data_IF_091883681948
#
_entry.id   IF_091883681948
#
_cell.length_a   1.000
_cell.length_b   1.000
_cell.length_c   1.000
_cell.angle_alpha   90.00
_cell.angle_beta   90.00
_cell.angle_gamma   90.00
#
_symmetry.space_group_name_H-M   'P 1'
#
loop_
_entity.id
_entity.type
_entity.pdbx_description
1 polymer ?
#
# COMPACT_ATOMS: atom_id res chain seq x y z
N UNK A 1 -50.26 -18.54 40.17
CA UNK A 1 -51.80 -18.26 38.95
C UNK A 1 -50.92 -19.16 38.28
N UNK A 2 -51.43 -20.53 37.54
CA UNK A 2 -50.94 -20.93 36.53
C UNK A 2 -51.66 -20.55 35.37
N UNK A 3 -50.91 -20.79 34.18
CA UNK A 3 -51.08 -21.81 32.95
C UNK A 3 -50.03 -21.78 32.11
N UNK A 4 -49.32 -23.04 31.66
CA UNK A 4 -49.56 -24.36 30.74
C UNK A 4 -49.87 -23.48 29.82
N UNK A 5 -48.64 -24.11 28.40
CA UNK A 5 -48.22 -24.77 27.29
C UNK A 5 -49.46 -25.09 26.66
N UNK A 6 -48.15 -25.07 25.44
CA UNK A 6 -48.44 -25.89 24.14
C UNK A 6 -47.18 -26.24 23.41
N UNK A 7 -47.60 -27.76 23.52
CA UNK A 7 -46.61 -28.02 22.51
C UNK A 7 -47.64 -28.88 21.15
N UNK A 8 -46.41 -28.80 19.88
CA UNK A 8 -46.82 -29.14 18.52
C UNK A 8 -46.16 -29.12 17.66
N UNK A 9 -44.85 -29.67 17.03
CA UNK A 9 -45.23 -30.73 16.31
C UNK A 9 -44.89 -30.49 15.04
N UNK A 10 -43.14 -31.12 14.48
CA UNK A 10 -43.16 -31.70 13.41
C UNK A 10 -42.81 -31.48 12.08
N UNK A 11 -42.18 -31.12 11.32
CA UNK A 11 -41.62 -31.57 9.99
C UNK A 11 -40.01 -32.10 9.83
N UNK A 12 -40.16 -33.53 10.14
CA UNK A 12 -38.95 -34.59 9.59
C UNK A 12 -38.92 -34.08 8.46
N UNK A 13 -37.89 -33.70 8.08
CA UNK A 13 -36.94 -34.40 6.43
C UNK A 13 -35.58 -34.78 6.85
N UNK A 14 -35.42 -36.10 6.85
CA UNK A 14 -34.10 -36.54 6.22
C UNK A 14 -32.94 -36.25 5.70
N UNK A 15 -32.12 -36.26 6.72
CA UNK A 15 -31.01 -36.25 6.46
C UNK A 15 -30.57 -36.93 5.43
N UNK A 16 -30.39 -36.95 3.75
CA UNK A 16 -29.99 -37.96 2.92
C UNK A 16 -28.69 -37.33 2.14
N UNK A 17 -27.84 -38.74 3.51
CA UNK A 17 -26.27 -38.56 2.67
C UNK A 17 -26.58 -38.80 0.98
N UNK A 18 -26.58 -38.37 0.24
CA UNK A 18 -26.21 -38.53 -1.32
C UNK A 18 -24.84 -38.25 -1.59
N UNK A 19 -23.95 -39.06 -1.18
CA UNK A 19 -22.86 -39.44 -2.08
C UNK A 19 -23.03 -40.04 -3.35
N UNK A 20 -22.72 -38.94 -4.46
CA UNK A 20 -22.83 -39.46 -6.07
C UNK A 20 -21.92 -38.13 -6.61
N UNK A 21 -20.36 -38.88 -6.41
CA UNK A 21 -20.03 -39.38 -8.14
C UNK A 21 -18.93 -38.24 -8.56
N UNK A 22 -18.10 -38.37 -8.69
CA UNK A 22 -16.71 -37.72 -9.48
C UNK A 22 -17.59 -37.88 -10.91
N UNK A 23 -18.44 -36.67 -11.03
CA UNK A 23 -18.55 -36.23 -12.96
C UNK A 23 -17.36 -35.30 -12.52
N UNK A 24 -16.44 -35.86 -14.00
CA UNK A 24 -15.16 -34.48 -14.04
C UNK A 24 -16.12 -33.08 -14.44
N UNK A 25 -15.91 -32.00 -13.58
CA UNK A 25 -16.77 -30.81 -13.77
C UNK A 25 -16.14 -29.90 -14.76
N UNK A 26 -16.97 -29.73 -15.80
CA UNK A 26 -16.89 -28.64 -16.56
C UNK A 26 -16.21 -27.11 -15.18
N UNK A 27 -15.16 -26.19 -15.87
CA UNK A 27 -14.57 -25.51 -15.28
C UNK A 27 -15.86 -24.47 -15.03
N UNK A 28 -16.64 -24.95 -13.57
CA UNK A 28 -17.31 -23.18 -13.30
C UNK A 28 -16.38 -22.81 -12.26
N UNK A 29 -16.72 -21.47 -12.84
CA UNK A 29 -16.35 -19.62 -12.26
C UNK A 29 -15.62 -19.83 -10.83
N UNK A 30 -15.78 -20.75 -10.16
CA UNK A 30 -15.57 -21.47 -8.75
C UNK A 30 -13.94 -21.64 -8.37
N UNK A 31 -13.25 -22.04 -9.34
CA UNK A 31 -12.00 -22.80 -9.74
C UNK A 31 -11.22 -22.23 -10.60
N UNK A 32 -11.68 -20.78 -10.75
CA UNK A 32 -10.50 -19.59 -11.43
C UNK A 32 -9.61 -19.32 -10.29
N UNK A 33 -8.06 -19.19 -10.72
CA UNK A 33 -6.90 -18.90 -10.22
C UNK A 33 -6.84 -17.43 -10.24
N UNK A 34 -7.40 -16.51 -8.85
CA UNK A 34 -7.44 -15.27 -8.65
C UNK A 34 -5.83 -14.79 -7.65
N UNK A 35 -4.54 -16.28 -7.89
CA UNK A 35 -3.16 -15.57 -7.03
C UNK A 35 -2.68 -14.18 -7.70
N UNK A 36 -2.41 -14.01 -8.56
CA UNK A 36 -1.84 -12.72 -9.45
C UNK A 36 -2.65 -11.77 -9.01
N UNK A 37 -4.10 -11.39 -9.03
CA UNK A 37 -4.75 -10.67 -8.45
C UNK A 37 -4.70 -10.04 -6.81
N UNK A 38 -4.64 -11.31 -5.91
CA UNK A 38 -4.70 -11.45 -4.60
C UNK A 38 -3.33 -10.89 -4.48
N UNK A 39 -1.82 -11.65 -4.81
CA UNK A 39 -0.99 -10.89 -4.60
C UNK A 39 -0.67 -9.64 -4.75
N UNK A 40 -1.02 -9.10 -5.82
CA UNK A 40 -0.61 -7.79 -6.16
C UNK A 40 -1.37 -6.63 -5.51
N UNK A 41 -2.72 -7.14 -5.33
CA UNK A 41 -3.19 -6.67 -4.01
C UNK A 41 -2.95 -6.53 -2.79
N UNK A 42 -2.02 -7.65 -2.09
CA UNK A 42 -1.27 -7.28 -1.20
C UNK A 42 0.03 -6.71 -1.28
N UNK A 43 0.42 -6.00 -2.39
CA UNK A 43 1.91 -5.46 -2.56
C UNK A 43 1.29 -3.81 -2.63
N UNK A 44 0.27 -3.84 -3.25
CA UNK A 44 -0.76 -2.39 -3.14
C UNK A 44 -0.63 -1.79 -1.91
N UNK A 45 -1.39 -2.80 -0.97
CA UNK A 45 -1.68 -2.68 0.25
C UNK A 45 -0.69 -2.44 1.20
N UNK A 46 0.53 -3.34 1.02
CA UNK A 46 1.56 -3.49 1.82
C UNK A 46 2.89 -2.14 1.72
N UNK A 47 2.83 -1.65 -0.03
CA UNK A 47 3.13 -0.44 -0.18
C UNK A 47 2.50 0.81 0.19
N UNK A 48 1.23 0.78 0.72
CA UNK A 48 0.66 2.32 0.84
C UNK A 48 0.71 2.15 2.29
N UNK A 49 0.94 0.98 3.17
CA UNK A 49 0.70 1.17 4.77
C UNK A 49 2.77 2.20 4.88
N UNK A 50 3.50 0.98 4.22
CA UNK A 50 4.92 1.76 4.29
C UNK A 50 5.43 3.12 3.88
N UNK A 51 4.40 3.69 2.85
CA UNK A 51 4.38 5.33 1.95
C UNK A 51 3.40 6.24 3.09
N UNK A 52 2.49 5.54 4.04
CA UNK A 52 1.65 6.14 5.10
C UNK A 52 2.57 6.43 6.18
N UNK A 53 3.25 5.54 6.82
CA UNK A 53 4.32 5.18 7.75
C UNK A 53 5.62 5.94 7.25
N UNK A 54 6.21 5.92 6.64
CA UNK A 54 7.34 7.19 5.80
C UNK A 54 6.25 8.67 5.94
N UNK A 55 5.37 9.01 5.52
CA UNK A 55 4.30 10.22 5.36
C UNK A 55 4.55 10.95 6.73
N UNK A 56 3.59 9.75 7.75
CA UNK A 56 3.52 10.24 9.05
C UNK A 56 4.18 10.40 9.52
N UNK A 57 5.68 10.25 9.81
CA UNK A 57 7.04 10.22 10.39
C UNK A 57 7.51 11.87 9.67
N UNK A 58 7.24 12.01 8.41
CA UNK A 58 7.71 13.20 7.95
C UNK A 58 6.79 14.38 8.48
N UNK A 59 5.54 14.37 8.25
CA UNK A 59 4.47 15.22 8.93
C UNK A 59 5.10 15.81 10.00
N UNK A 60 4.95 14.61 11.51
CA UNK A 60 5.45 14.80 12.42
C UNK A 60 6.67 15.26 13.22
N UNK A 61 7.11 15.38 12.09
CA UNK A 61 8.44 15.86 12.14
C UNK A 61 9.12 17.31 11.14
N UNK A 62 8.59 18.22 11.06
CA UNK A 62 8.00 19.57 10.03
C UNK A 62 9.62 19.85 9.59
N UNK A 63 10.77 20.28 10.11
CA UNK A 63 11.98 20.08 9.95
C UNK A 63 12.59 18.89 9.22
N UNK A 64 11.93 17.89 8.93
CA UNK A 64 12.25 17.22 7.73
C UNK A 64 11.53 17.66 6.59
N UNK A 65 11.03 18.53 6.25
CA UNK A 65 10.09 18.95 4.88
C UNK A 65 10.75 20.15 4.66
N UNK A 66 12.15 20.93 5.13
CA UNK A 66 12.57 22.13 5.28
C UNK A 66 14.05 21.12 4.49
N UNK A 67 14.77 19.62 5.19
CA UNK A 67 15.27 19.26 5.49
C UNK A 67 17.08 20.11 5.71
N UNK A 68 16.91 21.33 6.63
CA UNK A 68 17.81 21.94 7.08
C UNK A 68 17.15 21.99 8.51
N UNK A 69 18.21 21.10 9.16
CA UNK A 69 17.76 20.20 10.64
C UNK A 69 19.01 20.98 12.02
N UNK A 70 19.47 21.94 11.15
CA UNK A 70 20.68 22.91 11.97
C UNK A 70 20.07 23.85 12.76
N UNK A 71 18.78 24.22 12.59
CA UNK A 71 18.02 25.61 13.29
C UNK A 71 17.22 24.74 14.63
N UNK A 72 17.31 22.96 14.49
CA UNK A 72 16.51 22.74 15.68
C UNK A 72 16.89 21.86 16.59
N UNK A 73 18.75 21.31 16.19
CA UNK A 73 19.81 21.27 17.13
C UNK A 73 20.32 21.90 17.72
N UNK A 74 20.63 22.43 18.92
CA UNK A 74 21.51 23.08 19.86
C UNK A 74 22.61 22.27 20.31
N UNK A 75 23.10 21.46 18.59
CA UNK A 75 24.57 20.85 18.36
C UNK A 75 24.44 22.26 17.46
N UNK A 76 26.00 22.30 17.57
CA UNK A 76 26.49 23.06 16.30
C UNK A 76 26.93 22.16 15.41
N UNK A 77 25.93 21.39 14.70
CA UNK A 77 25.80 20.93 13.16
C UNK A 77 27.19 20.91 12.83
N UNK A 78 28.52 20.57 13.02
CA UNK A 78 29.76 20.28 12.00
C UNK A 78 28.92 19.48 10.33
N UNK A 79 29.87 20.19 9.73
CA UNK A 79 29.36 19.13 8.32
C UNK A 79 29.11 18.22 8.03
N UNK A 80 28.43 17.49 8.19
CA UNK A 80 28.15 15.88 8.60
C UNK A 80 27.44 15.19 9.77
N UNK A 81 27.07 15.98 10.68
CA UNK A 81 26.45 15.63 11.92
C UNK A 81 24.77 14.34 11.14
N UNK A 82 24.75 13.70 12.28
CA UNK A 82 23.49 12.91 12.28
C UNK A 82 22.50 13.38 13.35
N UNK A 83 20.90 13.95 13.12
CA UNK A 83 20.23 14.48 13.92
C UNK A 83 19.60 13.22 14.24
N UNK A 84 18.70 12.86 15.78
CA UNK A 84 17.72 11.87 16.17
C UNK A 84 16.67 12.20 16.84
N UNK A 85 15.74 11.88 16.57
CA UNK A 85 14.25 12.31 17.30
C UNK A 85 14.15 12.90 18.52
N UNK A 86 15.01 12.95 19.27
CA UNK A 86 15.49 13.86 20.76
C UNK A 86 15.70 15.49 19.66
N UNK A 87 16.04 15.84 18.96
CA UNK A 87 16.60 16.95 17.80
C UNK A 87 15.47 17.71 16.95
N UNK A 88 14.89 16.45 16.57
CA UNK A 88 14.01 16.94 15.16
C UNK A 88 12.50 17.51 15.96
N UNK A 89 12.39 19.18 15.63
CA UNK A 89 10.91 19.47 16.70
C UNK A 89 10.15 18.80 16.53
N UNK A 90 9.64 17.71 16.67
CA UNK A 90 8.56 16.95 16.43
C UNK A 90 7.94 16.82 17.60
N UNK A 91 6.85 16.56 18.10
CA UNK A 91 5.92 16.45 18.91
C UNK A 91 6.37 14.41 20.17
N UNK A 92 6.85 15.79 21.23
CA UNK A 92 7.28 13.97 22.03
C UNK A 92 6.33 13.24 22.37
N UNK A 93 4.88 13.71 21.91
CA UNK A 93 3.68 12.81 22.46
C UNK A 93 3.57 11.56 21.25
N UNK A 94 3.86 11.99 19.96
CA UNK A 94 3.04 11.17 18.76
C UNK A 94 4.65 10.86 17.80
N UNK A 95 6.03 10.82 18.33
CA UNK A 95 6.65 10.11 17.52
C UNK A 95 6.78 8.53 17.89
N UNK A 96 6.21 7.80 16.98
CA UNK A 96 6.10 6.19 17.24
C UNK A 96 7.19 6.02 17.99
N UNK A 97 6.31 4.97 19.17
CA UNK A 97 7.57 5.07 20.21
C UNK A 97 8.41 3.93 20.43
N UNK A 98 8.05 3.47 19.20
CA UNK A 98 9.26 2.48 18.97
C UNK A 98 10.32 2.31 17.49
N UNK A 99 10.49 3.63 17.30
CA UNK A 99 10.76 3.75 15.89
C UNK A 99 12.48 4.82 16.38
N UNK A 100 13.88 4.66 16.07
CA UNK A 100 14.65 5.30 15.68
C UNK A 100 14.81 5.92 14.55
N UNK A 101 14.22 7.50 14.43
CA UNK A 101 14.57 8.19 12.93
C UNK A 101 15.83 9.29 13.53
N UNK A 102 16.77 8.82 12.03
CA UNK A 102 18.34 9.21 12.12
C UNK A 102 18.13 10.04 11.02
N UNK A 103 18.53 11.42 10.59
CA UNK A 103 19.36 12.20 9.66
C UNK A 103 20.31 12.51 8.96
N UNK A 104 20.97 12.09 8.02
CA UNK A 104 22.08 12.56 7.77
C UNK A 104 22.58 12.61 6.17
N UNK A 105 23.01 13.79 5.65
CA UNK A 105 23.43 15.12 6.69
C UNK A 105 22.30 15.93 7.16
N UNK A 106 22.84 16.60 8.53
CA UNK A 106 21.80 17.48 8.89
C UNK A 106 22.12 18.81 8.45
N UNK A 107 22.87 19.47 7.98
CA UNK A 107 23.16 20.74 7.23
C UNK A 107 22.29 20.55 5.84
N UNK A 108 22.08 21.76 5.41
CA UNK A 108 21.39 22.09 3.84
C UNK A 108 22.49 21.36 2.45
N UNK A 109 22.73 20.47 2.94
CA UNK A 109 23.41 19.99 1.45
C UNK A 109 22.20 18.13 0.94
N UNK A 110 22.35 17.80 0.01
CA UNK A 110 21.88 17.00 -0.14
C UNK A 110 22.83 16.02 -1.27
N UNK A 111 22.39 15.01 -1.01
CA UNK A 111 21.42 14.38 -0.80
C UNK A 111 20.85 13.67 0.64
N UNK A 112 19.55 13.83 1.32
CA UNK A 112 19.56 13.43 2.90
C UNK A 112 18.88 12.17 2.90
N UNK A 113 19.87 11.26 3.62
CA UNK A 113 19.23 10.23 4.38
C UNK A 113 18.36 9.71 5.61
N UNK A 114 17.11 9.72 5.23
CA UNK A 114 16.22 9.36 6.54
C UNK A 114 16.08 8.11 6.95
N UNK A 115 16.37 7.58 8.17
CA UNK A 115 16.57 6.20 8.58
C UNK A 115 15.87 6.10 9.64
N UNK A 116 14.82 5.08 9.48
CA UNK A 116 13.51 4.81 10.46
C UNK A 116 13.91 3.69 10.60
N UNK A 117 14.20 3.40 12.13
CA UNK A 117 15.27 1.90 12.64
C UNK A 117 13.86 1.69 13.52
N UNK A 118 13.33 -0.22 13.34
CA UNK A 118 11.74 -0.45 14.55
C UNK A 118 12.89 -1.41 15.43
N UNK A 119 14.40 -1.80 15.30
CA UNK A 119 15.11 -2.27 15.73
C UNK A 119 14.96 -4.06 15.61
N UNK A 120 14.84 -4.39 16.67
CA UNK A 120 14.09 -6.50 16.45
C UNK A 120 13.34 -6.35 16.77
N UNK A 121 11.65 -5.39 16.88
CA UNK A 121 10.64 -5.47 16.87
C UNK A 121 9.82 -4.15 17.34
N UNK A 122 8.86 -3.64 16.96
CA UNK A 122 8.03 -2.63 17.35
C UNK A 122 6.73 -3.24 17.29
N UNK A 123 5.90 -2.99 18.06
CA UNK A 123 4.23 -2.76 17.63
C UNK A 123 3.52 -1.32 18.13
N UNK A 124 3.10 -0.88 16.90
CA UNK A 124 2.33 0.37 17.52
C UNK A 124 1.14 0.51 17.98
N UNK A 125 0.43 1.64 18.15
CA UNK A 125 -0.82 1.56 19.07
C UNK A 125 -1.58 1.11 17.84
N UNK A 126 -1.74 0.56 16.92
CA UNK A 126 -2.56 0.34 15.76
C UNK A 126 -2.44 -1.55 16.03
N UNK A 127 -1.75 -1.37 16.77
CA UNK A 127 -1.36 -2.95 16.70
C UNK A 127 -0.43 -3.52 15.14
N UNK A 128 0.15 -2.74 13.99
CA UNK A 128 1.13 -3.17 13.53
C UNK A 128 2.68 -3.48 13.91
N UNK A 129 2.92 -5.28 13.65
CA UNK A 129 4.15 -4.75 14.02
C UNK A 129 5.35 -4.53 12.91
N UNK A 130 6.35 -4.30 13.55
CA UNK A 130 7.39 -3.77 12.25
C UNK A 130 8.86 -3.78 12.95
N UNK A 131 9.49 -4.45 12.14
CA UNK A 131 10.96 -4.53 12.66
C UNK A 131 12.08 -4.53 11.43
N UNK A 132 13.50 -3.91 11.63
CA UNK A 132 14.44 -3.55 10.71
C UNK A 132 14.71 -2.28 10.35
N UNK A 133 14.82 -2.25 9.39
CA UNK A 133 14.62 -0.46 9.33
C UNK A 133 14.34 0.02 7.37
N UNK A 134 13.31 1.06 7.54
CA UNK A 134 13.08 1.99 6.26
C UNK A 134 14.56 2.74 5.94
N UNK A 135 15.21 2.76 4.56
CA UNK A 135 16.17 3.44 4.52
C UNK A 135 15.44 4.43 3.49
N UNK A 136 15.17 5.91 3.46
CA UNK A 136 14.69 6.85 2.55
C UNK A 136 15.53 7.50 2.20
N UNK A 137 16.03 7.81 1.04
CA UNK A 137 17.01 9.03 0.51
C UNK A 137 16.19 9.95 -0.44
N UNK A 138 16.48 10.94 0.04
CA UNK A 138 15.88 12.50 -0.54
C UNK A 138 16.50 13.11 -1.18
N UNK A 139 16.61 13.38 -2.54
CA UNK A 139 17.49 13.88 -3.82
C UNK A 139 17.46 15.36 -3.64
N UNK A 140 16.62 16.23 -3.02
CA UNK A 140 16.30 17.78 -2.76
C UNK A 140 15.08 17.64 -1.32
N UNK A 141 14.67 19.17 -1.25
CA UNK A 141 13.35 19.13 -0.22
C UNK A 141 12.46 18.93 -0.83
N UNK A 142 11.27 18.48 -0.34
CA UNK A 142 9.89 18.21 -0.81
C UNK A 142 9.48 18.95 -1.21
N UNK A 143 9.46 20.43 -0.84
CA UNK A 143 9.01 22.01 -0.67
C UNK A 143 9.44 22.17 -1.95
N UNK A 144 10.54 21.41 -2.98
CA UNK A 144 10.98 21.91 -4.07
C UNK A 144 10.18 21.55 -5.53
N UNK A 145 10.08 21.77 -6.72
CA UNK A 145 8.99 21.59 -7.35
C UNK A 145 9.28 20.12 -8.52
N UNK A 146 10.60 19.79 -8.42
CA UNK A 146 10.89 18.79 -8.67
C UNK A 146 11.69 18.41 -7.01
N UNK A 147 11.61 16.61 -7.01
CA UNK A 147 12.55 16.35 -5.63
C UNK A 147 12.47 14.42 -5.83
N UNK A 148 13.11 13.64 -5.38
CA UNK A 148 12.59 12.57 -5.68
C UNK A 148 13.39 11.60 -4.11
N UNK A 149 12.32 10.97 -3.61
CA UNK A 149 12.19 9.94 -2.34
C UNK A 149 12.86 8.53 -2.69
N UNK A 150 13.69 7.96 -2.75
CA UNK A 150 14.11 6.87 -2.68
C UNK A 150 14.00 5.94 -1.02
N UNK A 151 13.29 4.79 -1.00
CA UNK A 151 13.05 4.07 -0.08
C UNK A 151 13.52 2.81 -0.30
N UNK A 152 14.13 2.28 0.42
CA UNK A 152 14.94 0.99 0.60
C UNK A 152 14.69 0.30 1.98
N UNK A 153 14.74 -1.19 2.13
CA UNK A 153 14.36 -1.99 3.67
C UNK A 153 15.18 -2.76 3.63
N UNK A 154 16.02 -2.70 4.90
CA UNK A 154 17.51 -3.52 5.47
C UNK A 154 16.45 -4.64 6.75
N UNK A 155 16.36 -5.92 6.27
CA UNK A 155 16.05 -6.69 7.52
C UNK A 155 14.61 -6.00 7.73
N UNK A 156 13.85 -5.29 7.05
CA UNK A 156 12.38 -5.04 6.87
C UNK A 156 11.29 -5.95 7.06
N UNK A 157 10.15 -6.12 8.22
CA UNK A 157 9.14 -6.69 8.23
C UNK A 157 8.46 -6.32 8.41
N UNK A 158 6.63 -6.21 8.17
CA UNK A 158 5.79 -5.52 8.83
C UNK A 158 4.33 -6.90 8.75
N UNK A 159 4.65 -6.86 9.65
CA UNK A 159 2.93 -7.48 10.15
C UNK A 159 3.70 -9.16 9.87
N UNK A 160 4.89 -9.91 9.93
CA UNK A 160 5.81 -10.80 9.62
C UNK A 160 6.03 -11.05 7.67
N UNK A 161 5.58 -9.73 6.99
CA UNK A 161 5.85 -9.82 5.78
C UNK A 161 7.05 -9.15 5.39
N UNK A 162 8.02 -9.66 4.92
CA UNK A 162 9.71 -9.19 4.92
C UNK A 162 9.22 -8.61 3.38
N UNK A 163 9.99 -7.03 3.57
CA UNK A 163 9.94 -6.31 1.97
C UNK A 163 11.51 -6.53 2.00
N UNK A 164 11.59 -6.74 0.18
CA UNK A 164 12.95 -6.46 0.03
C UNK A 164 13.11 -5.58 -1.63
N UNK A 165 13.93 -4.62 -1.87
CA UNK A 165 14.00 -3.64 -3.07
C UNK A 165 14.17 -2.33 -2.54
N UNK A 166 13.16 -1.64 -3.45
CA UNK A 166 13.49 -0.42 -3.77
C UNK A 166 11.98 0.48 -3.68
N UNK A 167 11.79 1.48 -3.74
CA UNK A 167 10.76 2.51 -4.36
C UNK A 167 11.33 3.27 -4.53
N UNK A 168 11.12 4.39 -5.52
CA UNK A 168 11.26 5.44 -6.47
C UNK A 168 9.93 6.34 -6.32
N UNK A 169 9.87 7.45 -5.25
CA UNK A 169 8.73 8.55 -5.78
C UNK A 169 9.68 9.98 -6.22
N UNK A 170 9.10 10.18 -7.60
CA UNK A 170 9.44 11.59 -8.52
C UNK A 170 8.50 12.73 -8.18
N UNK A 171 8.26 13.77 -7.37
CA UNK A 171 7.89 14.92 -7.44
C UNK A 171 7.88 15.68 -8.96
N UNK A 172 7.01 16.30 -9.51
CA UNK A 172 7.19 16.73 -10.56
C UNK A 172 5.66 18.03 -10.95
N UNK A 173 5.21 18.26 -12.34
CA UNK A 173 4.10 19.06 -12.84
C UNK A 173 3.71 18.14 -13.98
N UNK A 174 2.19 18.10 -14.76
CA UNK A 174 2.31 17.95 -16.17
C UNK A 174 2.41 19.01 -17.26
N UNK A 175 1.43 19.07 -18.41
CA UNK A 175 1.43 20.27 -19.07
C UNK A 175 -0.17 20.87 -18.77
N UNK A 176 -0.64 20.24 -17.83
CA UNK A 176 -1.65 20.76 -17.49
C UNK A 176 -1.72 21.87 -16.16
N UNK A 177 -0.31 21.57 -15.35
CA UNK A 177 -0.19 22.10 -14.10
C UNK A 177 -0.46 21.57 -13.22
N UNK A 178 -0.93 20.69 -13.42
CA UNK A 178 -1.28 19.54 -12.05
C UNK A 178 -0.32 18.76 -11.66
N UNK A 179 -0.14 18.53 -10.27
CA UNK A 179 1.25 18.12 -9.37
C UNK A 179 0.93 16.29 -9.80
N UNK A 180 2.17 15.57 -10.01
CA UNK A 180 2.34 14.45 -10.27
C UNK A 180 3.39 13.69 -9.26
N UNK A 181 3.24 12.85 -8.61
CA UNK A 181 3.94 11.77 -8.07
C UNK A 181 4.13 10.35 -9.51
N UNK A 182 5.26 10.55 -9.61
CA UNK A 182 5.10 8.84 -10.02
C UNK A 182 5.89 8.22 -9.24
N UNK A 183 5.57 6.91 -9.04
CA UNK A 183 5.96 5.51 -8.08
C UNK A 183 6.81 4.44 -9.24
N UNK A 184 7.68 4.40 -9.01
CA UNK A 184 8.71 3.20 -9.73
C UNK A 184 9.06 2.31 -8.72
N UNK A 185 8.77 1.06 -8.82
CA UNK A 185 9.05 -0.04 -7.64
C UNK A 185 9.18 -1.28 -8.25
N UNK A 186 10.59 -1.44 -7.59
CA UNK A 186 10.93 -3.25 -7.74
C UNK A 186 10.98 -3.90 -6.20
N UNK A 187 10.14 -4.78 -6.01
CA UNK A 187 9.72 -5.06 -4.52
C UNK A 187 9.52 -6.68 -4.52
N UNK A 188 10.05 -7.12 -3.30
CA UNK A 188 9.99 -8.55 -3.26
C UNK A 188 9.00 -9.12 -1.93
N UNK A 189 7.51 -9.07 -1.61
CA UNK A 189 7.37 -9.52 -0.70
C UNK A 189 7.21 -11.00 -0.06
N UNK A 190 7.57 -11.54 0.49
CA UNK A 190 7.93 -13.03 1.33
C UNK A 190 7.09 -12.74 3.08
N UNK A 191 6.47 -13.76 2.84
CA UNK A 191 5.57 -13.70 4.17
C UNK A 191 5.18 -15.81 4.22
N UNK A 192 6.09 -16.55 4.66
CA UNK A 192 5.70 -17.76 4.95
C UNK A 192 4.28 -18.43 5.89
N UNK A 193 4.56 -17.27 6.72
CA UNK A 193 2.47 -17.71 7.47
C UNK A 193 1.68 -18.07 6.68
N UNK A 194 1.96 -17.00 5.51
CA UNK A 194 0.68 -16.63 4.18
C UNK A 194 0.88 -17.20 3.30
N UNK A 195 1.91 -18.11 3.02
CA UNK A 195 2.42 -19.13 1.57
C UNK A 195 2.55 -17.91 0.52
N UNK A 196 3.07 -16.61 1.25
CA UNK A 196 3.46 -15.36 -0.03
C UNK A 196 5.08 -15.11 -0.07
N UNK A 197 4.71 -15.45 -1.50
CA UNK A 197 6.14 -14.85 -2.31
C UNK A 197 6.18 -14.45 -3.51
N UNK A 198 5.84 -12.90 -3.55
CA UNK A 198 5.82 -11.88 -4.73
C UNK A 198 6.85 -11.42 -5.08
N UNK A 199 6.77 -11.01 -6.58
CA UNK A 199 8.05 -9.82 -7.02
C UNK A 199 7.25 -9.08 -7.93
N UNK A 200 7.28 -7.87 -7.57
CA UNK A 200 6.84 -6.96 -7.94
C UNK A 200 7.25 -5.49 -8.78
N UNK A 201 7.58 -5.36 -10.34
CA UNK A 201 8.13 -4.20 -10.77
C UNK A 201 6.41 -3.87 -10.91
N UNK A 202 6.54 -1.95 -11.15
CA UNK A 202 5.64 -1.35 -11.11
C UNK A 202 5.94 0.08 -11.49
N UNK A 203 5.57 0.74 -12.33
CA UNK A 203 5.28 2.20 -12.78
C UNK A 203 3.70 3.04 -12.27
N UNK A 204 3.70 3.78 -11.18
CA UNK A 204 2.26 4.39 -11.33
C UNK A 204 2.47 5.78 -11.22
N UNK A 205 1.96 6.82 -11.82
CA UNK A 205 1.65 7.46 -11.85
C UNK A 205 0.29 8.05 -11.23
N UNK A 206 0.39 9.04 -10.10
CA UNK A 206 -0.92 9.57 -9.46
C UNK A 206 -0.94 11.41 -9.54
N UNK A 207 -1.57 11.64 -10.74
CA UNK A 207 -2.04 13.11 -10.80
C UNK A 207 -3.56 13.13 -9.93
N UNK A 208 -2.76 14.82 -8.79
CA UNK A 208 -3.43 15.27 -8.29
C UNK A 208 -4.64 16.31 -8.58
N UNK A 209 -5.88 15.55 -8.70
CA UNK A 209 -6.36 16.65 -9.77
C UNK A 209 -7.87 17.64 -9.02
N UNK A 210 -7.93 16.86 -7.93
CA UNK A 210 -8.56 18.18 -7.14
C UNK A 210 -7.76 18.45 -5.57
N UNK A 211 -8.18 19.17 -5.27
CA UNK A 211 -8.34 20.07 -3.90
C UNK A 211 -6.31 20.19 -3.35
N UNK A 212 -5.43 20.65 -4.22
CA UNK A 212 -4.27 20.98 -4.55
C UNK A 212 -4.08 22.44 -3.87
N UNK A 213 -5.42 22.92 -4.02
CA UNK A 213 -5.27 24.82 -3.99
C UNK A 213 -5.99 24.77 -2.47
N UNK A 214 -6.80 23.67 -1.81
CA UNK A 214 -7.24 23.94 -0.39
C UNK A 214 -6.32 23.75 0.68
N UNK A 215 -6.41 24.16 1.74
CA UNK A 215 -5.66 23.80 2.80
C UNK A 215 -5.92 22.19 3.74
N UNK A 216 -7.10 21.43 2.94
CA UNK A 216 -7.70 20.16 3.72
C UNK A 216 -7.07 19.21 2.71
N UNK A 217 -6.45 18.36 3.23
CA UNK A 217 -5.98 16.68 2.37
C UNK A 217 -7.32 16.29 2.43
N UNK A 218 -8.62 16.54 2.71
CA UNK A 218 -9.66 15.33 3.00
C UNK A 218 -10.13 15.43 1.69
N UNK A 219 -10.29 16.76 0.86
CA UNK A 219 -11.01 16.98 -0.70
C UNK A 219 -10.05 16.15 -1.57
N UNK A 220 -9.22 16.06 -1.93
CA UNK A 220 -8.25 15.32 -2.40
C UNK A 220 -8.32 14.21 -3.35
N UNK A 221 -8.10 14.65 -4.23
CA UNK A 221 -8.63 13.34 -5.48
C UNK A 221 -7.71 12.88 -6.47
N UNK A 222 -7.08 12.15 -6.28
CA UNK A 222 -5.93 11.74 -7.53
C UNK A 222 -6.51 10.71 -8.21
N UNK A 223 -6.02 10.74 -9.28
CA UNK A 223 -6.18 9.88 -11.00
C UNK A 223 -4.45 9.29 -10.97
N UNK A 224 -4.94 7.67 -10.81
CA UNK A 224 -4.15 6.86 -10.84
C UNK A 224 -3.87 6.29 -12.26
N UNK A 225 -2.31 6.37 -13.15
CA UNK A 225 -2.57 5.51 -14.32
C UNK A 225 -1.40 4.20 -13.90
N UNK A 226 -0.55 3.74 -15.11
CA UNK A 226 0.02 2.99 -14.95
C UNK A 226 0.31 1.46 -15.25
N UNK A 227 1.37 0.32 -15.16
CA UNK A 227 1.52 -0.62 -15.32
C UNK A 227 2.40 -1.18 -14.27
N UNK A 228 2.45 -2.80 -14.43
CA UNK A 228 3.32 -3.44 -13.68
C UNK A 228 3.47 -4.91 -13.93
N UNK A 229 4.50 -5.33 -13.29
CA UNK A 229 4.86 -7.04 -13.77
C UNK A 229 5.76 -7.71 -12.34
N UNK A 230 5.26 -9.22 -12.60
CA UNK A 230 5.74 -9.64 -11.31
C UNK A 230 5.56 -11.21 -11.70
N UNK A 231 5.87 -11.69 -10.67
CA UNK A 231 5.66 -13.53 -10.27
C UNK A 231 4.81 -13.73 -8.91
N UNK A 232 3.74 -14.18 -9.35
CA UNK A 232 3.26 -14.68 -8.30
C UNK A 232 3.95 -15.60 -7.39
N UNK A 233 3.27 -15.95 -5.89
CA UNK A 233 3.71 -16.88 -4.85
C UNK A 233 3.31 -18.41 -5.47
N UNK A 234 2.91 -18.68 -6.66
CA UNK A 234 2.60 -19.96 -7.29
C UNK A 234 3.81 -20.17 -8.84
N UNK A 235 4.87 -19.27 -8.41
CA UNK A 235 5.87 -18.93 -9.55
C UNK A 235 5.60 -18.75 -11.28
N UNK A 236 3.90 -18.21 -11.20
CA UNK A 236 3.66 -18.06 -12.92
C UNK A 236 4.11 -16.19 -12.84
N UNK A 237 4.36 -15.86 -14.05
CA UNK A 237 4.14 -14.53 -14.23
C UNK A 237 2.84 -13.54 -14.46
N UNK A 238 3.21 -12.69 -14.42
CA UNK A 238 1.76 -11.66 -14.40
C UNK A 238 2.61 -10.30 -15.07
N UNK A 239 1.32 -9.43 -15.33
CA UNK A 239 1.26 -8.62 -15.80
C UNK A 239 -0.13 -7.78 -15.24
N UNK A 240 0.25 -6.19 -14.98
CA UNK A 240 -0.78 -5.30 -14.63
C UNK A 240 -0.66 -4.15 -15.52
N UNK A 241 -1.93 -3.79 -16.23
CA UNK A 241 -2.32 -2.74 -16.31
C UNK A 241 -3.13 -1.70 -16.66
N UNK A 242 -3.39 -0.32 -15.42
CA UNK A 242 -4.65 0.11 -15.77
C UNK A 242 -5.29 0.76 -16.92
N UNK A 243 -6.13 -0.20 -17.09
CA UNK A 243 -7.30 0.22 -18.41
C UNK A 243 -8.07 1.31 -18.60
N UNK A 244 -8.78 1.58 -17.72
CA UNK A 244 -8.42 3.34 -17.41
C UNK A 244 -8.51 3.71 -16.06
N UNK A 245 -8.41 5.11 -15.80
CA UNK A 245 -7.77 5.55 -14.74
C UNK A 245 -8.31 5.72 -13.42
N UNK A 246 -7.57 5.45 -11.97
CA UNK A 246 -8.31 5.07 -11.10
C UNK A 246 -8.61 5.69 -10.45
N UNK A 247 -9.57 6.25 -9.47
CA UNK A 247 -9.86 7.51 -8.72
C UNK A 247 -9.57 7.24 -7.28
N UNK A 248 -8.85 8.07 -6.80
CA UNK A 248 -8.47 7.99 -5.32
C UNK A 248 -9.21 9.29 -4.24
N UNK A 249 -9.90 8.94 -3.63
CA UNK A 249 -10.39 10.04 -2.53
C UNK A 249 -9.68 10.01 -1.40
N UNK A 250 -8.91 10.82 -1.09
CA UNK A 250 -8.08 10.59 0.27
C UNK A 250 -9.02 10.36 1.00
N UNK A 251 -10.38 10.95 1.38
CA UNK A 251 -11.12 10.75 2.15
C UNK A 251 -11.89 9.11 2.19
N UNK A 252 -11.52 8.33 1.44
CA UNK A 252 -12.52 7.29 1.05
C UNK A 252 -10.91 6.44 1.28
N UNK A 253 -11.34 5.22 2.05
CA UNK A 253 -10.29 4.27 2.13
C UNK A 253 -9.86 3.64 1.24
N UNK A 254 -11.01 3.04 -0.07
CA UNK A 254 -11.04 2.68 -1.44
C UNK A 254 -10.26 3.07 -2.70
N UNK A 255 -10.39 2.46 -3.31
CA UNK A 255 -10.51 3.26 -4.92
C UNK A 255 -11.46 3.04 -5.35
N UNK A 256 -12.56 4.03 -6.08
CA UNK A 256 -14.11 4.52 -6.06
C UNK A 256 -14.26 4.49 -7.61
N UNK A 257 -13.44 4.33 -8.40
CA UNK A 257 -13.71 3.91 -9.59
C UNK A 257 -12.36 3.54 -10.54
N UNK A 258 -12.53 3.10 -11.63
CA UNK A 258 -11.68 3.12 -12.68
C UNK A 258 -11.55 1.20 -12.84
N UNK A 259 -10.35 1.08 -13.72
CA UNK A 259 -10.25 -0.63 -14.32
C UNK A 259 -8.76 -0.94 -14.33
N UNK A 260 -8.59 -2.02 -13.17
CA UNK A 260 -7.19 -2.65 -14.20
C UNK A 260 -7.16 -4.26 -14.54
N UNK A 261 -6.62 -4.44 -15.20
CA UNK A 261 -6.43 -5.74 -16.17
C UNK A 261 -5.18 -6.46 -15.64
N UNK A 262 -5.14 -7.64 -15.18
CA UNK A 262 -4.50 -8.60 -14.71
C UNK A 262 -4.52 -10.18 -15.87
N UNK A 263 -3.03 -10.03 -16.46
CA UNK A 263 -2.78 -11.09 -17.12
C UNK A 263 -1.51 -12.23 -17.01
N UNK A 264 -2.01 -13.22 -16.62
CA UNK A 264 -0.83 -13.85 -16.43
C UNK A 264 -0.86 -15.00 -17.29
N UNK A 265 0.84 -15.62 -17.31
CA UNK A 265 1.98 -16.42 -18.02
C UNK A 265 1.96 -17.54 -16.99
N UNK A 266 2.05 -18.68 -17.93
CA UNK A 266 1.37 -19.15 -18.86
C UNK A 266 0.51 -19.43 -19.65
N UNK A 267 -0.79 -19.29 -18.54
CA UNK A 267 -2.47 -19.40 -18.36
C UNK A 267 -3.05 -18.75 -19.82
N UNK A 268 -2.51 -17.10 -19.62
CA UNK A 268 -2.69 -16.15 -20.42
C UNK A 268 -4.11 -15.72 -20.32
N UNK A 269 -4.62 -16.15 -19.18
CA UNK A 269 -5.93 -15.71 -18.21
C UNK A 269 -5.70 -14.11 -17.91
N UNK A 270 -6.87 -13.43 -18.27
CA UNK A 270 -7.08 -12.11 -18.29
C UNK A 270 -8.21 -12.10 -17.21
N UNK A 271 -8.37 -11.24 -16.22
CA UNK A 271 -8.56 -10.61 -15.13
C UNK A 271 -9.05 -9.10 -14.71
N UNK A 272 -9.96 -8.53 -14.91
CA UNK A 272 -10.23 -7.25 -15.18
C UNK A 272 -10.92 -7.29 -13.45
N UNK A 273 -10.75 -6.00 -12.49
CA UNK A 273 -10.39 -5.50 -11.36
C UNK A 273 -11.57 -4.23 -11.96
N UNK A 274 -12.82 -3.99 -12.00
CA UNK A 274 -13.72 -2.79 -11.94
C UNK A 274 -13.90 -2.47 -10.83
N UNK A 275 -13.68 -1.17 -9.88
CA UNK A 275 -13.72 -0.10 -8.93
C UNK A 275 -15.25 0.09 -8.93
N UNK A 276 -15.81 0.23 -9.71
CA UNK A 276 -17.15 0.90 -9.37
C UNK A 276 -16.86 2.16 -10.58
N UNK A 277 -17.91 3.07 -9.93
CA UNK A 277 -18.84 4.55 -10.51
C UNK A 277 -18.70 5.52 -9.95
N UNK A 278 -17.48 5.22 -8.40
CA UNK A 278 -17.30 6.37 -7.61
C UNK A 278 -17.79 6.70 -6.32
N UNK A 279 -18.60 5.72 -6.04
CA UNK A 279 -19.20 6.01 -4.54
C UNK A 279 -18.40 5.21 -3.93
N UNK A 280 -18.30 5.87 -2.60
CA UNK A 280 -17.00 5.13 -1.39
C UNK A 280 -17.57 4.19 -1.00
N UNK A 281 -17.58 3.01 -1.13
CA UNK A 281 -17.79 1.77 -0.65
C UNK A 281 -16.34 1.02 -0.44
N UNK A 282 -16.72 -0.50 -0.42
CA UNK A 282 -16.10 -1.57 -0.41
C UNK A 282 -15.94 -2.75 -1.53
N UNK A 283 -16.81 -2.11 -2.32
CA UNK A 283 -17.53 -3.34 -3.75
C UNK A 283 -16.34 -2.92 -4.82
N UNK A 284 -16.30 -4.03 -5.58
CA UNK A 284 -15.35 -4.24 -6.75
C UNK A 284 -16.39 -5.00 -7.32
N UNK A 285 -15.89 -5.46 -8.77
CA UNK A 285 -16.07 -6.00 -9.95
C UNK A 285 -14.96 -6.97 -10.04
N UNK A 286 -14.64 -8.67 -9.77
CA UNK A 286 -13.46 -9.03 -10.83
C UNK A 286 -14.44 -9.90 -12.15
N UNK A 287 -13.85 -9.72 -12.97
CA UNK A 287 -14.36 -10.42 -14.40
C UNK A 287 -12.61 -11.43 -14.72
N UNK A 288 -12.99 -12.44 -14.91
CA UNK A 288 -12.14 -13.71 -15.27
C UNK A 288 -13.38 -14.53 -16.38
N UNK A 289 -12.33 -14.00 -17.49
CA UNK A 289 -12.76 -14.97 -18.68
C UNK A 289 -14.23 -14.53 -19.08
N UNK A 290 -14.52 -13.39 -18.99
CA UNK A 290 -15.73 -13.01 -19.23
C UNK A 290 -17.06 -13.13 -18.12
N UNK A 291 -17.11 -13.92 -17.31
CA UNK A 291 -17.43 -14.12 -16.22
C UNK A 291 -16.97 -13.13 -14.80
N UNK A 292 -18.39 -12.61 -14.43
CA UNK A 292 -18.14 -11.14 -13.49
C UNK A 292 -18.49 -11.77 -12.16
N UNK A 293 -17.80 -11.37 -11.09
CA UNK A 293 -18.18 -11.81 -9.51
C UNK A 293 -18.17 -10.59 -8.88
N UNK A 294 -19.42 -9.74 -7.76
CA UNK A 294 -18.59 -9.22 -7.31
C UNK A 294 -17.83 -9.17 -6.34
N UNK A 295 -16.94 -8.37 -5.75
CA UNK A 295 -15.98 -8.86 -4.39
C UNK A 295 -15.60 -7.41 -3.57
N UNK A 296 -15.37 -7.90 -2.26
CA UNK A 296 -15.27 -6.97 -1.32
C UNK A 296 -13.91 -6.89 -1.09
N UNK A 297 -13.72 -5.44 -1.41
CA UNK A 297 -12.24 -5.11 -0.95
C UNK A 297 -11.55 -4.97 0.83
N UNK A 298 -10.50 -5.48 1.24
CA UNK A 298 -10.07 -5.24 2.42
C UNK A 298 -9.39 -3.92 2.27
N UNK A 299 -8.92 -3.56 3.79
CA UNK A 299 -8.08 -2.63 4.09
C UNK A 299 -7.10 -3.15 5.26
#
# INVERSE_FOLDING_TARGET
MKNKLYIGLTAISVITFSYWSCKKANPTADNQDITSVSDNAQVDETLTDVSTNINSIIIENPDLLSGDLTKTTNAEAAAGGTASTSGLGGNPQTSTPCATISVTPTNNTWPKTITIDYGSGCINTNGVARQGQIIVTLSGPLTATTSAMTATFSNYVVNGTSIVGTRVTTKSRNTSGNLIFSHVSTIQLINASLSLNVTHNSTRVFEWITGADTPSRLDDIFSITGSGSGTNSRGNSFTTLITKPLIKKVICPFIVSGTIQVTETPSNWIRVLDYGDGTCDNLATITINGVSKPIRLRK
#
